data_IF_687745005563
#
_entry.id   IF_687745005563
#
_cell.length_a   1.000
_cell.length_b   1.000
_cell.length_c   1.000
_cell.angle_alpha   90.00
_cell.angle_beta   90.00
_cell.angle_gamma   90.00
#
_symmetry.space_group_name_H-M   'P 1'
#
loop_
_entity.id
_entity.type
_entity.pdbx_description
1 polymer ?
#
# COMPACT_ATOMS: atom_id res chain seq x y z
N UNK A 1 28.58 10.11 5.52
CA UNK A 1 28.15 8.72 5.78
C UNK A 1 28.84 7.74 6.67
N UNK A 2 27.64 7.33 7.83
CA UNK A 2 28.58 7.17 8.48
C UNK A 2 28.34 5.38 8.73
N UNK A 3 29.54 4.59 8.95
CA UNK A 3 29.43 3.19 9.59
C UNK A 3 28.23 2.71 11.14
N UNK A 4 28.00 2.04 10.94
CA UNK A 4 26.96 1.85 12.33
C UNK A 4 26.94 0.01 12.54
N UNK A 5 27.20 0.05 13.90
CA UNK A 5 26.96 -1.09 14.70
C UNK A 5 25.28 -1.58 14.88
N UNK A 6 24.88 -1.93 14.32
CA UNK A 6 23.06 -2.16 14.03
C UNK A 6 22.74 -3.18 14.85
N UNK A 7 23.14 -4.56 14.96
CA UNK A 7 22.48 -5.73 15.32
C UNK A 7 21.66 -6.20 14.24
N UNK A 8 22.30 -6.06 13.24
CA UNK A 8 21.93 -6.73 11.73
C UNK A 8 20.37 -6.20 11.13
N UNK A 9 19.92 -5.28 11.41
CA UNK A 9 18.78 -4.24 11.62
C UNK A 9 18.27 -3.91 10.05
N UNK A 10 19.33 -3.16 9.07
CA UNK A 10 19.38 -2.82 8.16
C UNK A 10 20.82 -2.83 7.50
N UNK A 11 21.04 -2.59 6.23
CA UNK A 11 22.49 -2.58 5.25
C UNK A 11 22.69 -1.08 5.38
N UNK A 12 21.51 -0.48 5.22
CA UNK A 12 21.40 0.83 4.82
C UNK A 12 20.29 2.21 5.17
N UNK A 13 20.15 3.28 5.84
CA UNK A 13 19.18 3.87 6.10
C UNK A 13 19.66 5.35 5.92
N UNK A 14 18.31 6.29 6.05
CA UNK A 14 19.04 7.83 6.26
C UNK A 14 18.37 7.97 7.95
N UNK A 15 18.76 9.19 7.95
CA UNK A 15 18.37 10.12 9.05
C UNK A 15 18.64 11.41 9.33
N UNK A 16 18.02 12.75 9.06
CA UNK A 16 18.11 13.74 8.83
C UNK A 16 19.34 13.71 7.04
N UNK A 17 20.17 14.36 7.51
CA UNK A 17 20.63 14.77 6.21
C UNK A 17 22.30 13.61 6.28
N UNK A 18 22.41 12.27 7.09
CA UNK A 18 22.99 11.22 7.40
C UNK A 18 22.79 10.24 6.63
N UNK A 19 23.63 9.77 5.89
CA UNK A 19 23.45 8.15 5.66
C UNK A 19 24.12 7.04 6.46
N UNK A 20 23.62 6.18 7.27
CA UNK A 20 23.96 5.24 8.04
C UNK A 20 23.86 4.02 7.62
N UNK A 21 24.73 3.33 7.70
CA UNK A 21 25.28 2.32 6.72
C UNK A 21 25.81 0.92 7.62
N UNK A 22 24.94 -0.20 8.00
CA UNK A 22 24.91 -1.24 8.75
C UNK A 22 25.95 -2.38 8.49
N UNK A 23 27.35 -1.34 9.39
CA UNK A 23 28.79 -2.36 8.83
C UNK A 23 29.00 -3.87 8.97
N UNK A 24 28.00 -4.35 9.54
CA UNK A 24 27.90 -6.02 9.78
C UNK A 24 27.16 -6.29 8.65
N UNK A 25 26.52 -5.51 7.82
CA UNK A 25 25.65 -6.14 6.85
C UNK A 25 26.42 -5.53 5.36
N UNK A 26 26.73 -4.52 5.30
CA UNK A 26 27.00 -3.73 4.15
C UNK A 26 28.27 -4.13 3.33
N UNK A 27 29.44 -4.53 4.50
CA UNK A 27 30.41 -4.72 4.55
C UNK A 27 30.83 -6.08 4.36
N UNK A 28 29.97 -7.45 4.53
CA UNK A 28 30.03 -8.88 4.35
C UNK A 28 30.95 -9.16 3.31
N UNK A 29 32.18 -9.67 3.14
CA UNK A 29 32.45 -10.32 1.86
C UNK A 29 32.98 -11.74 1.80
N UNK A 30 33.77 -12.01 0.60
CA UNK A 30 34.41 -13.65 0.65
C UNK A 30 35.08 -13.99 2.13
N UNK A 31 35.59 -13.37 2.70
CA UNK A 31 36.77 -13.60 4.06
C UNK A 31 35.48 -13.34 5.58
N UNK A 32 34.46 -12.93 5.57
CA UNK A 32 33.72 -12.74 6.55
C UNK A 32 33.35 -14.00 7.15
N UNK A 33 33.18 -14.26 8.11
CA UNK A 33 32.79 -15.33 9.26
C UNK A 33 31.51 -15.14 8.95
N UNK A 34 30.49 -15.97 8.52
CA UNK A 34 29.49 -16.27 8.44
C UNK A 34 28.47 -17.44 9.05
N UNK A 35 29.87 -18.27 9.62
CA UNK A 35 28.98 -19.14 10.20
C UNK A 35 27.99 -19.79 11.32
N UNK A 36 28.11 -18.29 11.80
CA UNK A 36 27.20 -18.26 13.25
C UNK A 36 25.77 -17.86 12.79
N UNK A 37 25.59 -17.64 11.93
CA UNK A 37 24.34 -16.83 11.13
C UNK A 37 23.11 -17.55 10.63
N UNK A 38 22.32 -17.50 10.75
CA UNK A 38 20.43 -18.34 10.38
C UNK A 38 21.24 -19.10 9.28
N UNK A 39 20.99 -19.78 8.26
CA UNK A 39 21.44 -20.68 7.46
C UNK A 39 20.61 -20.21 6.37
N UNK A 40 19.69 -18.95 6.17
CA UNK A 40 19.06 -18.29 5.11
C UNK A 40 19.88 -16.79 4.55
N UNK A 41 20.48 -16.51 5.76
CA UNK A 41 21.41 -15.16 5.79
C UNK A 41 23.17 -16.07 5.49
N UNK A 42 23.45 -16.69 5.91
CA UNK A 42 24.52 -17.98 5.13
C UNK A 42 24.25 -18.44 3.75
N UNK A 43 22.94 -18.45 3.23
CA UNK A 43 22.58 -19.00 1.65
C UNK A 43 22.93 -17.23 1.20
N UNK A 44 22.65 -15.94 1.60
CA UNK A 44 22.11 -15.00 0.64
C UNK A 44 24.03 -14.42 0.71
N UNK A 45 25.24 -13.78 2.03
CA UNK A 45 26.04 -13.72 1.96
C UNK A 45 26.91 -14.59 1.11
N UNK A 46 26.80 -16.23 1.02
CA UNK A 46 27.63 -17.29 -0.12
C UNK A 46 27.33 -16.67 -1.48
N UNK A 47 26.35 -15.67 -1.74
CA UNK A 47 26.06 -15.81 -2.97
C UNK A 47 26.11 -13.93 -3.47
N UNK A 48 25.80 -13.45 -2.59
CA UNK A 48 26.35 -11.71 -2.70
C UNK A 48 27.12 -11.41 -1.90
N UNK A 49 27.88 -10.58 -2.36
CA UNK A 49 28.92 -9.67 -1.54
C UNK A 49 29.02 -8.31 -1.49
N UNK A 50 27.99 -7.99 -0.47
CA UNK A 50 27.63 -6.45 -0.23
C UNK A 50 28.75 -5.74 -0.33
N UNK A 51 30.00 -5.51 0.10
CA UNK A 51 31.17 -4.64 0.08
C UNK A 51 31.32 -5.03 -1.62
N UNK A 52 31.00 -5.19 -1.91
CA UNK A 52 31.60 -5.25 -3.68
C UNK A 52 31.26 -3.98 -3.98
N UNK A 53 29.82 -4.15 -3.86
CA UNK A 53 28.45 -2.88 -3.99
C UNK A 53 28.42 -1.75 -3.20
N UNK A 54 29.47 -1.75 -2.55
CA UNK A 54 28.61 -0.47 -1.20
C UNK A 54 28.67 1.04 -1.74
N UNK A 55 28.97 1.03 -2.92
CA UNK A 55 28.96 2.43 -3.71
C UNK A 55 27.73 2.62 -4.22
N UNK A 56 27.22 1.55 -4.54
CA UNK A 56 25.48 1.50 -5.23
C UNK A 56 24.64 1.29 -3.37
N UNK A 57 24.97 1.05 -2.50
CA UNK A 57 24.48 0.93 -1.29
C UNK A 57 24.44 2.49 -0.94
N UNK A 58 25.69 3.06 -0.90
CA UNK A 58 25.44 4.46 -0.17
C UNK A 58 25.26 5.58 -1.37
N UNK A 59 25.28 5.01 -2.49
CA UNK A 59 24.63 6.18 -3.62
C UNK A 59 22.82 5.66 -3.38
N UNK A 60 22.25 4.89 -3.28
CA UNK A 60 20.97 4.73 -3.33
C UNK A 60 20.41 5.48 -1.63
N UNK A 61 21.22 5.43 -0.75
CA UNK A 61 20.68 6.22 0.32
C UNK A 61 20.96 7.91 0.25
N UNK A 62 21.88 8.14 -0.70
CA UNK A 62 22.03 9.57 -1.16
C UNK A 62 21.23 10.01 -1.64
N UNK A 63 20.41 8.89 -2.35
CA UNK A 63 19.05 9.84 -3.45
C UNK A 63 18.01 10.15 -2.29
N UNK A 64 17.70 8.80 -1.65
CA UNK A 64 16.61 9.33 -0.44
C UNK A 64 16.82 10.65 0.42
N UNK A 65 18.48 10.93 0.30
CA UNK A 65 18.48 12.26 1.29
C UNK A 65 17.40 13.40 0.43
N UNK A 66 17.61 13.21 -0.87
CA UNK A 66 16.94 14.29 -1.85
C UNK A 66 15.96 14.15 -1.83
N UNK A 67 15.18 13.18 -2.18
CA UNK A 67 13.59 12.63 -2.18
C UNK A 67 12.33 12.76 -0.96
N UNK A 68 11.67 13.70 -1.84
CA UNK A 68 10.34 13.36 -0.10
C UNK A 68 9.86 12.16 -0.21
N UNK A 69 9.33 12.07 1.32
CA UNK A 69 9.16 11.46 1.81
C UNK A 69 7.66 10.46 1.12
N UNK A 70 7.57 9.03 0.57
CA UNK A 70 6.36 8.38 0.04
C UNK A 70 4.97 8.61 1.21
N UNK A 71 4.20 8.61 0.38
CA UNK A 71 2.66 8.12 1.11
C UNK A 71 2.78 6.90 1.65
N UNK A 72 1.82 6.33 2.38
CA UNK A 72 1.52 4.98 2.89
C UNK A 72 0.87 3.93 2.01
N UNK A 73 1.24 4.19 0.48
CA UNK A 73 0.78 3.46 -0.54
C UNK A 73 1.58 2.40 -1.14
N UNK A 74 1.39 1.43 -1.60
CA UNK A 74 2.02 0.61 -1.97
C UNK A 74 2.83 0.76 -3.60
N UNK A 75 2.39 1.95 -4.13
CA UNK A 75 2.97 3.06 -5.33
C UNK A 75 3.93 3.57 -4.58
N UNK A 76 3.38 4.53 -3.91
CA UNK A 76 4.24 5.70 -3.93
C UNK A 76 5.77 4.91 -2.90
N UNK A 77 5.65 3.87 -2.15
CA UNK A 77 6.80 3.30 -1.77
C UNK A 77 7.82 2.44 -2.85
N UNK A 78 6.72 1.93 -3.72
CA UNK A 78 7.71 1.11 -4.71
C UNK A 78 8.29 2.19 -6.25
N UNK A 79 7.33 3.28 -5.75
CA UNK A 79 8.74 4.13 -6.42
C UNK A 79 9.62 4.67 -5.87
N UNK A 80 9.48 5.52 -4.38
CA UNK A 80 10.57 5.66 -3.61
C UNK A 80 11.57 4.90 -3.76
N UNK A 81 11.74 3.76 -3.15
CA UNK A 81 12.73 2.49 -3.67
C UNK A 81 12.96 2.43 -4.81
N UNK A 82 12.34 2.05 -5.53
CA UNK A 82 12.52 2.15 -7.65
C UNK A 82 13.32 2.62 -8.32
N UNK A 83 13.31 3.90 -7.62
CA UNK A 83 13.65 5.58 -8.05
C UNK A 83 14.86 5.71 -7.76
N UNK A 84 15.37 5.13 -6.25
CA UNK A 84 16.67 5.57 -5.60
C UNK A 84 17.47 4.27 -6.42
N UNK A 85 16.77 2.96 -6.04
CA UNK A 85 17.83 1.69 -7.26
C UNK A 85 17.87 2.35 -8.11
N UNK A 86 17.47 2.42 -9.23
CA UNK A 86 17.86 2.60 -10.29
C UNK A 86 18.15 3.52 -10.75
N UNK A 87 18.81 5.02 -9.84
CA UNK A 87 18.84 6.25 -10.26
C UNK A 87 21.31 5.91 -9.50
N UNK A 88 21.16 5.19 -8.84
CA UNK A 88 22.08 4.72 -8.31
C UNK A 88 22.63 3.49 -8.90
N UNK A 89 22.01 2.81 -9.51
CA UNK A 89 22.58 1.73 -10.88
C UNK A 89 22.88 2.38 -11.78
N UNK A 90 22.11 3.79 -12.21
CA UNK A 90 22.20 4.74 -13.36
C UNK A 90 23.95 5.54 -13.07
N UNK A 91 24.02 6.20 -12.12
CA UNK A 91 25.22 6.85 -11.45
C UNK A 91 26.65 6.05 -11.10
N UNK A 92 26.34 4.93 -11.08
CA UNK A 92 27.28 3.48 -10.35
C UNK A 92 28.30 3.09 -11.88
N UNK A 93 26.63 2.82 -12.71
CA UNK A 93 27.06 2.13 -13.88
C UNK A 93 27.14 0.48 -13.75
N UNK A 94 26.53 0.09 -12.02
CA UNK A 94 26.40 -1.25 -12.05
C UNK A 94 24.88 -1.67 -11.95
N UNK A 95 24.84 -2.97 -12.27
CA UNK A 95 23.96 -3.59 -11.81
C UNK A 95 22.83 -3.74 -10.47
N UNK A 96 21.83 -3.75 -10.32
CA UNK A 96 21.01 -4.26 -8.87
C UNK A 96 21.58 -5.31 -8.37
N UNK A 97 21.84 -5.34 -7.48
CA UNK A 97 22.06 -6.88 -6.76
C UNK A 97 21.26 -7.54 -6.01
N UNK A 98 19.78 -6.58 -5.64
CA UNK A 98 18.74 -7.13 -5.31
C UNK A 98 18.66 -8.23 -5.78
N UNK A 99 18.29 -9.70 -4.97
CA UNK A 99 17.55 -10.55 -5.80
C UNK A 99 16.15 -10.73 -6.47
N UNK A 100 14.90 -10.04 -5.73
CA UNK A 100 14.05 -9.95 -6.35
C UNK A 100 14.19 -9.45 -8.21
N UNK A 101 15.37 -8.65 -8.50
CA UNK A 101 15.50 -7.89 -9.92
C UNK A 101 15.50 -9.44 -10.75
N UNK A 102 16.67 -10.48 -10.42
CA UNK A 102 17.01 -11.95 -11.29
C UNK A 102 15.36 -12.33 -11.35
N UNK A 103 14.49 -12.64 -10.61
CA UNK A 103 12.88 -13.27 -10.01
C UNK A 103 11.92 -12.32 -11.02
N UNK A 104 12.21 -11.20 -10.71
CA UNK A 104 11.62 -10.02 -11.80
C UNK A 104 11.63 -10.11 -13.15
N UNK A 105 12.93 -10.21 -13.39
CA UNK A 105 13.25 -9.80 -14.94
C UNK A 105 12.70 -11.18 -15.69
N UNK A 106 12.91 -12.31 -14.83
CA UNK A 106 12.13 -13.78 -15.52
C UNK A 106 10.79 -14.04 -15.88
N UNK A 107 10.08 -13.33 -14.46
CA UNK A 107 8.58 -13.64 -14.65
C UNK A 107 8.21 -11.97 -14.40
N UNK A 108 8.69 -11.03 -15.58
CA UNK A 108 7.59 -9.70 -15.23
C UNK A 108 6.31 -9.34 -15.79
N UNK A 109 5.84 -10.12 -16.44
CA UNK A 109 4.15 -10.59 -17.07
C UNK A 109 3.35 -10.76 -15.89
N UNK A 110 3.93 -11.85 -14.93
CA UNK A 110 3.14 -12.24 -13.64
C UNK A 110 3.58 -11.45 -12.58
N UNK A 111 4.40 -10.87 -12.42
CA UNK A 111 4.70 -9.25 -11.12
C UNK A 111 4.01 -8.52 -11.90
N UNK A 112 3.97 -7.95 -12.55
CA UNK A 112 3.25 -7.05 -13.17
C UNK A 112 1.37 -7.12 -12.74
N UNK A 113 1.24 -8.49 -13.24
CA UNK A 113 -0.22 -9.05 -12.66
C UNK A 113 -0.62 -8.86 -11.32
N UNK A 114 -0.21 -9.65 -10.57
CA UNK A 114 0.11 -9.79 -9.28
C UNK A 114 0.11 -8.59 -8.41
N UNK A 115 1.21 -7.45 -9.02
CA UNK A 115 0.91 -6.47 -8.47
C UNK A 115 -0.27 -5.56 -8.65
N UNK A 116 -0.52 -5.32 -9.75
CA UNK A 116 -1.89 -4.45 -9.99
C UNK A 116 -3.11 -4.74 -9.73
N UNK A 117 -3.42 -6.59 -8.81
CA UNK A 117 -4.05 -6.48 -8.15
C UNK A 117 -4.16 -6.34 -6.50
N UNK A 118 -3.07 -6.25 -6.13
CA UNK A 118 -2.60 -5.85 -4.84
C UNK A 118 -2.33 -4.41 -4.44
N UNK A 119 -2.46 -4.41 -5.74
CA UNK A 119 -2.10 -1.83 -5.58
C UNK A 119 -2.72 -0.85 -4.83
N UNK A 120 -4.00 -1.49 -4.70
CA UNK A 120 -4.72 -0.67 -3.56
C UNK A 120 -5.50 -1.53 -2.55
N UNK A 121 -4.88 -1.93 -1.98
CA UNK A 121 -4.84 -2.77 -0.72
C UNK A 121 -3.80 -3.01 0.40
N UNK A 122 -3.88 -1.75 1.37
CA UNK A 122 -3.02 -1.34 1.45
C UNK A 122 -2.03 -2.64 2.82
N UNK A 123 -3.00 -3.75 3.50
CA UNK A 123 -1.86 -4.96 3.83
C UNK A 123 -1.37 -5.83 3.41
N UNK A 124 -1.32 -5.42 2.12
CA UNK A 124 -0.44 -5.93 0.78
C UNK A 124 1.31 -5.13 0.44
N UNK A 125 0.93 -4.08 0.96
CA UNK A 125 2.17 -3.19 0.79
C UNK A 125 3.41 -3.78 1.24
N UNK A 126 3.39 -4.43 2.41
CA UNK A 126 4.70 -4.95 3.41
C UNK A 126 5.40 -6.08 2.75
N UNK A 127 4.53 -6.96 2.45
CA UNK A 127 4.79 -8.10 1.40
C UNK A 127 5.65 -7.85 -0.02
N UNK A 128 5.34 -6.77 -0.36
CA UNK A 128 6.10 -6.28 -1.60
C UNK A 128 7.59 -5.43 -1.50
N UNK A 129 7.61 -4.74 -0.31
CA UNK A 129 9.05 -3.99 0.08
C UNK A 129 9.67 -4.76 0.81
N UNK A 130 9.57 -5.27 2.22
CA UNK A 130 10.06 -5.73 3.03
C UNK A 130 9.82 -6.94 3.73
N UNK A 131 8.91 -7.35 3.34
CA UNK A 131 8.34 -8.91 3.90
C UNK A 131 8.48 -9.82 2.66
N UNK A 132 8.51 -11.07 3.42
CA UNK A 132 8.22 -12.35 1.91
C UNK A 132 6.97 -11.83 1.41
N UNK A 133 6.66 -12.23 0.17
CA UNK A 133 5.49 -12.03 -0.57
C UNK A 133 4.49 -13.61 -0.20
N UNK A 134 3.54 -13.12 0.37
CA UNK A 134 2.73 -14.15 0.10
C UNK A 134 1.12 -15.20 -0.65
N UNK A 135 1.70 -14.56 -1.56
CA UNK A 135 1.65 -15.09 -2.39
C UNK A 135 2.05 -16.18 -3.65
N UNK A 136 1.38 -16.75 -4.60
CA UNK A 136 2.34 -17.51 -5.40
C UNK A 136 3.83 -17.20 -5.99
N UNK A 137 4.34 -15.90 -5.56
CA UNK A 137 5.64 -15.55 -6.43
C UNK A 137 6.32 -15.65 -5.55
N UNK A 138 6.23 -15.56 -3.58
CA UNK A 138 6.86 -15.85 -2.82
C UNK A 138 8.41 -15.00 -2.50
N UNK A 139 8.09 -14.25 -3.19
CA UNK A 139 10.02 -13.47 -3.43
C UNK A 139 9.83 -12.06 -2.83
N UNK A 140 10.65 -11.26 -1.97
CA UNK A 140 10.80 -10.18 -1.56
C UNK A 140 11.35 -9.11 -1.96
N UNK A 141 11.02 -8.25 -1.99
CA UNK A 141 11.36 -6.95 -2.39
C UNK A 141 10.95 -6.42 -3.75
N UNK A 142 9.26 -7.23 -4.22
CA UNK A 142 9.61 -7.35 -5.45
C UNK A 142 8.64 -5.74 -5.90
N UNK A 143 8.52 -4.83 -5.03
CA UNK A 143 8.28 -3.34 -5.09
C UNK A 143 9.24 -2.62 -5.12
N UNK A 144 10.54 -3.05 -5.40
CA UNK A 144 12.20 -2.29 -5.54
C UNK A 144 11.98 -2.77 -6.95
N UNK A 145 11.78 -3.76 -7.56
CA UNK A 145 11.72 -3.82 -8.92
C UNK A 145 11.04 -2.70 -9.67
N UNK A 146 9.35 -3.48 -9.39
CA UNK A 146 8.45 -2.44 -10.23
C UNK A 146 8.99 -1.11 -9.73
N UNK A 147 8.84 -0.28 -9.10
CA UNK A 147 9.17 0.81 -9.38
C UNK A 147 10.90 1.64 -9.73
N UNK A 148 12.42 0.39 -10.22
CA UNK A 148 12.89 0.36 -10.83
C UNK A 148 12.36 0.18 -11.97
N UNK A 149 11.69 -0.54 -12.47
CA UNK A 149 11.16 -1.06 -14.28
C UNK A 149 10.27 0.60 -14.23
N UNK A 150 9.42 1.20 -13.63
CA UNK A 150 8.78 2.44 -14.13
C UNK A 150 9.71 3.36 -14.08
N UNK A 151 10.61 3.71 -13.27
CA UNK A 151 11.69 4.75 -13.44
C UNK A 151 12.37 4.74 -14.75
N UNK A 152 13.20 3.38 -14.85
CA UNK A 152 14.17 2.93 -16.28
C UNK A 152 13.14 3.37 -17.36
N UNK A 153 12.00 2.80 -17.57
CA UNK A 153 10.52 3.39 -18.54
C UNK A 153 10.72 4.56 -19.12
N UNK A 154 10.56 5.27 -17.90
CA UNK A 154 10.15 7.06 -17.67
C UNK A 154 11.14 7.40 -18.45
N UNK A 155 12.73 7.37 -17.43
CA UNK A 155 13.76 7.94 -18.15
C UNK A 155 14.05 7.54 -19.46
N UNK A 156 13.87 6.52 -20.17
CA UNK A 156 14.45 5.75 -21.32
C UNK A 156 13.70 6.58 -22.16
N UNK A 157 12.03 7.14 -21.94
CA UNK A 157 11.39 7.47 -23.33
C UNK A 157 11.22 9.00 -23.06
N UNK A 158 12.10 9.71 -21.79
CA UNK A 158 12.16 11.50 -21.76
C UNK A 158 13.31 11.48 -22.98
N UNK A 159 12.51 12.79 -23.44
CA UNK A 159 13.92 13.66 -24.31
C UNK A 159 14.20 14.70 -23.75
N UNK A 160 14.29 14.58 -22.33
CA UNK A 160 15.48 15.23 -21.37
C UNK A 160 15.69 14.32 -20.57
N UNK A 161 16.89 13.80 -20.36
CA UNK A 161 17.42 12.83 -19.14
C UNK A 161 17.39 13.75 -17.93
N UNK A 162 18.11 15.00 -17.93
CA UNK A 162 18.40 15.85 -16.74
C UNK A 162 16.86 16.30 -15.80
N UNK A 163 15.45 16.80 -16.99
CA UNK A 163 14.13 16.46 -16.26
C UNK A 163 13.97 15.19 -15.40
N UNK A 164 14.09 14.41 -16.72
CA UNK A 164 13.34 12.43 -15.89
C UNK A 164 14.11 12.65 -14.99
N UNK A 165 15.63 12.66 -14.48
CA UNK A 165 16.68 12.57 -13.19
C UNK A 165 15.48 13.67 -12.65
N UNK A 166 15.50 15.13 -12.62
CA UNK A 166 14.81 15.56 -11.55
C UNK A 166 13.55 15.14 -11.07
N UNK A 167 12.88 15.14 -12.01
CA UNK A 167 10.98 14.54 -11.55
C UNK A 167 11.08 13.44 -11.21
N UNK A 168 11.62 12.24 -11.03
CA UNK A 168 12.07 10.92 -10.80
C UNK A 168 12.24 11.14 -9.18
N UNK A 169 13.27 12.21 -8.85
CA UNK A 169 14.05 12.62 -7.25
C UNK A 169 13.09 13.72 -6.64
N UNK A 170 12.24 14.45 -7.25
CA UNK A 170 11.66 15.65 -6.99
C UNK A 170 10.35 15.34 -6.80
N UNK A 171 9.68 14.19 -6.78
CA UNK A 171 8.34 13.73 -7.29
C UNK A 171 8.17 13.96 -5.75
N UNK A 172 6.79 14.98 -6.09
CA UNK A 172 5.85 14.95 -4.88
C UNK A 172 4.65 13.78 -4.75
N UNK A 173 4.81 13.07 -3.86
CA UNK A 173 4.00 11.99 -3.50
C UNK A 173 2.46 11.97 -3.38
N UNK A 174 1.99 13.93 -2.10
CA UNK A 174 0.81 13.51 -2.15
C UNK A 174 0.33 14.60 -3.02
N UNK A 175 0.63 14.91 -4.95
CA UNK A 175 0.32 14.91 -5.71
C UNK A 175 0.19 14.25 -7.05
N UNK A 176 -1.15 13.31 -6.72
CA UNK A 176 -1.62 12.17 -7.24
C UNK A 176 -1.28 12.19 -8.93
N UNK A 177 -1.20 13.49 -9.55
CA UNK A 177 -1.22 13.55 -10.43
C UNK A 177 -0.21 13.30 -11.50
N UNK A 178 0.70 13.69 -9.98
CA UNK A 178 2.59 13.66 -10.48
C UNK A 178 2.68 12.39 -10.52
N UNK A 179 2.41 11.91 -9.80
CA UNK A 179 2.74 10.17 -9.85
C UNK A 179 2.37 9.00 -10.93
N UNK A 180 0.64 9.51 -11.20
CA UNK A 180 0.67 8.94 -12.37
C UNK A 180 0.82 9.57 -13.64
N UNK A 181 0.97 10.45 -13.66
CA UNK A 181 2.04 10.94 -14.73
C UNK A 181 3.58 10.31 -14.70
N UNK A 182 3.83 10.27 -14.25
CA UNK A 182 5.47 9.13 -13.91
C UNK A 182 4.90 7.96 -14.43
N UNK A 183 4.30 7.08 -13.83
CA UNK A 183 3.46 5.81 -14.52
C UNK A 183 3.01 5.76 -15.73
N UNK A 184 2.22 6.47 -16.28
CA UNK A 184 1.93 6.74 -17.49
C UNK A 184 2.58 7.08 -18.28
N UNK A 185 3.19 7.97 -18.40
CA UNK A 185 4.26 8.29 -18.98
C UNK A 185 5.10 6.97 -19.58
N UNK A 186 6.01 6.57 -17.94
CA UNK A 186 6.56 5.25 -18.10
C UNK A 186 6.20 4.10 -19.72
N UNK A 187 5.29 4.08 -19.64
CA UNK A 187 3.88 2.90 -20.30
C UNK A 187 4.79 1.73 -19.74
N UNK A 188 4.97 1.80 -18.63
CA UNK A 188 5.25 0.33 -17.96
C UNK A 188 4.03 -0.93 -18.02
N UNK A 189 2.65 -0.44 -17.24
CA UNK A 189 1.75 -0.75 -17.44
C UNK A 189 1.25 -0.93 -19.05
N UNK A 190 0.37 -1.86 -19.12
CA UNK A 190 -0.53 -1.45 -20.37
C UNK A 190 -1.55 -0.80 -20.43
N UNK A 191 -1.81 0.15 -19.31
CA UNK A 191 -3.24 0.92 -18.84
C UNK A 191 -2.29 1.97 -17.87
N UNK A 192 -2.98 2.99 -18.14
CA UNK A 192 -3.08 4.17 -17.73
C UNK A 192 -3.94 3.62 -16.22
N UNK A 193 -2.88 4.95 -15.27
CA UNK A 193 -3.49 4.62 -14.11
C UNK A 193 -4.96 5.07 -13.57
N UNK A 194 -5.69 5.69 -14.39
CA UNK A 194 -7.05 5.98 -14.44
C UNK A 194 -8.15 4.97 -14.64
N UNK A 195 -7.24 3.85 -15.90
CA UNK A 195 -8.30 2.98 -15.82
C UNK A 195 -7.96 1.71 -14.95
N UNK A 196 -6.85 1.41 -14.44
CA UNK A 196 -6.51 0.63 -13.47
C UNK A 196 -6.99 0.84 -12.50
N UNK A 197 -7.23 1.87 -11.79
CA UNK A 197 -8.49 2.96 -10.60
C UNK A 197 -9.67 2.38 -10.76
N UNK A 198 -9.99 2.64 -11.87
CA UNK A 198 -11.70 2.25 -12.41
C UNK A 198 -11.69 0.88 -12.64
N UNK A 199 -11.51 -0.36 -12.97
CA UNK A 199 -11.09 -1.24 -12.81
C UNK A 199 -11.35 -1.91 -11.43
N UNK A 200 -10.33 -1.26 -10.51
CA UNK A 200 -10.31 -1.55 -8.65
C UNK A 200 -11.87 -1.14 -8.40
N UNK A 201 -12.36 0.13 -8.74
CA UNK A 201 -13.38 0.71 -8.02
C UNK A 201 -14.84 -0.22 -8.66
N UNK A 202 -14.66 -0.64 -9.18
CA UNK A 202 -15.65 -1.53 -10.18
C UNK A 202 -15.83 -3.09 -9.34
N UNK A 203 -14.56 -3.45 -8.94
CA UNK A 203 -14.25 -4.58 -8.32
C UNK A 203 -14.97 -4.40 -6.77
N UNK A 204 -14.88 -3.29 -5.97
CA UNK A 204 -15.46 -3.06 -4.51
C UNK A 204 -17.04 -3.31 -4.79
N UNK A 205 -17.03 -4.28 -2.83
CA UNK A 205 -18.03 -4.43 -2.33
C UNK A 205 -19.17 -2.38 -2.58
N UNK A 206 -20.52 -3.07 -2.45
CA UNK A 206 -21.09 -1.70 -2.18
C UNK A 206 -22.26 -2.42 -1.08
N UNK A 207 -22.84 -1.27 -0.40
CA UNK A 207 -24.58 -1.25 0.32
C UNK A 207 -25.33 -1.42 -0.58
N UNK A 208 -26.16 -2.44 -0.49
CA UNK A 208 -27.35 -2.95 -1.89
C UNK A 208 -28.73 -2.41 -1.36
N UNK A 209 -29.01 -2.33 0.19
CA UNK A 209 -29.93 -2.37 0.85
C UNK A 209 -29.58 -2.33 2.52
N UNK A 210 -30.91 -1.13 2.83
CA UNK A 210 -30.79 -0.95 4.30
C UNK A 210 -32.35 -1.04 4.67
N UNK A 211 -32.54 -1.94 5.95
CA UNK A 211 -33.95 -2.17 6.92
C UNK A 211 -33.87 -1.83 7.80
N UNK A 212 -34.55 -1.59 8.89
CA UNK A 212 -36.35 -1.30 8.47
C UNK A 212 -36.62 -0.10 7.83
N UNK A 213 -35.78 0.35 7.20
CA UNK A 213 -36.20 2.07 6.32
C UNK A 213 -35.13 2.10 5.18
N UNK A 214 -35.94 3.42 4.40
CA UNK A 214 -34.71 3.63 3.47
C UNK A 214 -34.07 4.63 3.98
N UNK A 215 -33.30 4.84 3.46
CA UNK A 215 -31.80 5.67 3.30
C UNK A 215 -32.41 7.22 2.97
N UNK A 216 -32.40 8.06 4.17
CA UNK A 216 -33.09 9.21 3.85
C UNK A 216 -34.34 9.51 4.03
N UNK A 217 -35.26 8.51 4.54
CA UNK A 217 -36.51 8.59 5.30
C UNK A 217 -36.17 9.42 6.41
N UNK A 218 -37.53 10.28 6.31
CA UNK A 218 -37.85 11.10 7.62
C UNK A 218 -38.62 11.10 8.29
N UNK A 219 -39.06 9.70 8.62
CA UNK A 219 -39.90 8.91 9.51
C UNK A 219 -40.08 7.67 10.16
N UNK A 220 -38.74 7.56 10.33
CA UNK A 220 -38.05 6.02 11.19
C UNK A 220 -38.69 5.98 12.40
N UNK A 221 -39.26 5.17 12.77
CA UNK A 221 -39.57 4.75 14.62
C UNK A 221 -38.24 5.47 15.43
N UNK A 222 -38.68 5.84 16.58
CA UNK A 222 -37.81 6.25 17.58
C UNK A 222 -38.01 4.61 18.62
N UNK A 223 -37.02 4.93 19.34
CA UNK A 223 -36.69 3.68 20.50
C UNK A 223 -35.40 2.85 19.83
N UNK A 224 -35.68 1.23 20.46
CA UNK A 224 -34.61 0.55 20.24
C UNK A 224 -34.88 0.13 18.42
N UNK A 225 -34.14 0.25 17.48
CA UNK A 225 -34.04 0.00 16.40
C UNK A 225 -33.22 -0.68 15.61
N UNK A 226 -33.20 -1.83 15.37
CA UNK A 226 -32.21 -2.43 14.31
C UNK A 226 -32.23 -1.89 13.18
N UNK A 227 -30.77 -1.79 12.79
CA UNK A 227 -30.64 -1.59 11.32
C UNK A 227 -29.93 -2.54 10.57
N UNK A 228 -30.24 -3.26 9.63
CA UNK A 228 -29.15 -4.23 8.83
C UNK A 228 -29.04 -3.69 7.37
N UNK A 229 -27.72 -3.59 7.00
CA UNK A 229 -26.91 -3.42 6.02
C UNK A 229 -26.81 -4.47 5.30
N UNK A 230 -27.14 -4.56 3.89
CA UNK A 230 -26.90 -5.47 2.93
C UNK A 230 -25.87 -5.06 2.12
N UNK A 231 -25.00 -6.47 1.71
CA UNK A 231 -23.80 -6.28 0.91
C UNK A 231 -24.27 -6.58 -0.64
N UNK A 232 -23.58 -6.38 -1.79
CA UNK A 232 -23.37 -6.83 -2.91
C UNK A 232 -22.88 -8.28 -2.82
N UNK A 233 -22.20 -8.84 -1.95
CA UNK A 233 -21.37 -9.57 -2.07
C UNK A 233 -21.00 -10.32 -0.86
N UNK A 234 -20.56 -11.38 -0.35
CA UNK A 234 -20.21 -11.82 1.08
C UNK A 234 -19.22 -10.98 1.65
N UNK A 235 -18.81 -10.42 3.07
CA UNK A 235 -17.81 -9.48 3.34
C UNK A 235 -16.91 -10.42 4.51
N UNK A 236 -15.64 -10.37 4.67
CA UNK A 236 -15.22 -10.65 6.07
C UNK A 236 -15.91 -10.21 6.95
N UNK A 237 -15.95 -11.63 8.05
CA UNK A 237 -15.88 -10.83 9.50
C UNK A 237 -15.72 -10.48 10.43
N UNK A 238 -14.12 -10.09 10.00
CA UNK A 238 -13.25 -10.02 11.13
C UNK A 238 -12.98 -8.24 10.50
N UNK A 239 -13.24 -7.56 9.23
CA UNK A 239 -13.53 -6.19 9.48
C UNK A 239 -14.77 -5.76 9.13
N UNK A 240 -14.55 -4.14 10.03
CA UNK A 240 -15.64 -3.80 10.54
C UNK A 240 -15.64 -2.70 10.47
N UNK A 241 -16.14 -1.40 10.10
CA UNK A 241 -15.61 -0.21 10.75
C UNK A 241 -17.32 1.02 10.51
N UNK A 242 -17.09 1.94 11.66
CA UNK A 242 -18.62 2.37 11.60
C UNK A 242 -18.05 3.94 11.83
N UNK A 243 -17.93 5.18 11.28
CA UNK A 243 -17.64 6.25 11.54
C UNK A 243 -18.63 7.41 11.80
N UNK A 244 -18.52 8.14 12.14
CA UNK A 244 -19.55 9.62 12.15
C UNK A 244 -19.31 10.04 10.55
N UNK A 245 -21.04 10.76 10.45
CA UNK A 245 -20.71 10.99 8.95
C UNK A 245 -20.48 12.47 9.28
N UNK A 246 -20.73 13.35 8.13
CA UNK A 246 -20.20 14.63 7.85
C UNK A 246 -20.64 15.50 8.63
N UNK A 247 -21.82 15.12 9.60
CA UNK A 247 -22.50 16.18 10.23
C UNK A 247 -21.85 15.74 11.88
N UNK A 248 -20.79 15.01 11.78
CA UNK A 248 -19.76 15.08 12.96
C UNK A 248 -20.75 14.14 14.30
N UNK A 249 -20.46 13.51 15.64
CA UNK A 249 -20.51 13.27 16.57
C UNK A 249 -22.01 13.25 16.98
N UNK A 250 -22.34 14.60 17.15
CA UNK A 250 -24.00 14.81 17.58
C UNK A 250 -24.78 14.22 16.66
N UNK A 251 -24.62 14.03 15.79
CA UNK A 251 -25.10 13.07 14.69
C UNK A 251 -25.56 11.65 14.77
N UNK A 252 -24.30 10.87 14.89
CA UNK A 252 -24.39 9.54 14.80
C UNK A 252 -25.81 8.67 16.57
N UNK A 253 -25.93 7.90 15.95
CA UNK A 253 -26.59 7.24 17.64
C UNK A 253 -25.49 6.54 17.93
N UNK A 254 -26.00 6.18 19.47
CA UNK A 254 -25.19 5.19 20.03
C UNK A 254 -25.11 3.87 18.89
N UNK A 255 -24.16 3.55 18.75
CA UNK A 255 -23.90 1.81 18.02
C UNK A 255 -22.57 1.13 18.88
N UNK A 256 -23.28 0.75 20.15
CA UNK A 256 -22.25 0.04 20.88
C UNK A 256 -22.08 -1.39 20.38
N UNK A 257 -20.86 -1.66 20.55
CA UNK A 257 -19.92 -3.16 19.12
C UNK A 257 -20.61 -4.49 19.68
N UNK A 258 -20.97 -4.45 21.33
CA UNK A 258 -21.81 -5.70 21.27
C UNK A 258 -23.22 -5.84 20.90
N UNK A 259 -24.06 -4.77 20.07
CA UNK A 259 -25.08 -4.73 19.57
C UNK A 259 -24.76 -5.06 18.01
N UNK A 260 -23.81 -5.12 17.39
CA UNK A 260 -23.30 -5.55 15.95
C UNK A 260 -23.51 -6.96 15.45
N UNK A 261 -23.71 -7.68 15.04
CA UNK A 261 -23.93 -8.39 14.61
C UNK A 261 -24.13 -9.22 12.99
N UNK A 262 -23.03 -9.73 12.61
CA UNK A 262 -22.80 -10.51 11.10
C UNK A 262 -23.98 -11.72 10.72
N UNK A 263 -24.59 -11.27 10.02
CA UNK A 263 -25.29 -12.56 9.61
C UNK A 263 -24.34 -13.87 8.78
N UNK A 264 -24.40 -15.37 9.23
CA UNK A 264 -23.70 -16.69 8.63
C UNK A 264 -22.93 -16.16 7.54
N UNK A 265 -23.84 -16.05 6.71
CA UNK A 265 -23.42 -16.00 5.28
C UNK A 265 -22.75 -14.67 4.75
N UNK A 266 -22.33 -13.85 5.88
CA UNK A 266 -21.29 -12.01 5.67
C UNK A 266 -22.32 -11.12 4.39
N UNK A 267 -23.46 -11.53 4.54
CA UNK A 267 -24.06 -10.51 2.94
C UNK A 267 -24.50 -9.55 3.98
N UNK A 268 -24.93 -9.30 5.24
CA UNK A 268 -25.58 -8.50 5.86
C UNK A 268 -24.98 -8.36 7.04
N UNK A 269 -25.05 -7.35 8.05
CA UNK A 269 -24.42 -6.65 8.81
C UNK A 269 -25.58 -5.42 9.74
N UNK A 270 -26.06 -6.22 10.86
CA UNK A 270 -27.06 -5.38 11.48
C UNK A 270 -26.44 -4.45 12.66
N UNK A 271 -26.80 -3.85 13.06
CA UNK A 271 -26.28 -2.46 14.25
C UNK A 271 -27.92 -2.36 14.90
N UNK A 272 -28.14 -2.36 16.24
CA UNK A 272 -29.15 -2.17 17.25
C UNK A 272 -28.76 -0.46 18.10
N UNK A 273 -29.55 0.22 17.54
CA UNK A 273 -29.56 1.79 18.18
C UNK A 273 -30.54 2.11 19.32
N UNK A 274 -30.73 2.74 20.03
CA UNK A 274 -31.79 3.56 20.52
C UNK A 274 -31.69 5.03 20.14
N UNK A 275 -33.00 5.28 19.60
CA UNK A 275 -33.70 6.29 18.80
C UNK A 275 -33.77 7.31 19.35
N UNK A 276 -33.56 8.63 19.64
CA UNK A 276 -34.75 9.61 20.64
C UNK A 276 -35.69 9.97 19.21
N UNK A 277 -37.03 10.28 19.62
CA UNK A 277 -37.82 11.14 18.83
C UNK A 277 -37.59 12.30 18.21
N UNK A 278 -37.80 12.52 16.84
CA UNK A 278 -37.60 13.83 16.34
C UNK A 278 -36.61 14.01 15.64
N UNK A 279 -35.81 13.17 15.63
CA UNK A 279 -34.11 13.98 15.49
C UNK A 279 -33.44 13.40 14.36
N UNK A 280 -32.30 13.94 13.94
CA UNK A 280 -31.63 14.12 12.52
C UNK A 280 -30.20 13.05 13.12
N UNK A 281 -30.39 11.76 12.11
CA UNK A 281 -29.39 10.93 12.50
C UNK A 281 -28.33 10.76 10.94
N UNK A 282 -27.31 10.62 11.20
CA UNK A 282 -25.98 10.21 10.18
C UNK A 282 -24.96 9.43 10.85
N UNK A 283 -24.63 8.35 9.89
CA UNK A 283 -23.61 7.46 10.19
C UNK A 283 -22.83 6.86 8.83
N UNK A 284 -21.57 6.71 8.97
CA UNK A 284 -20.75 6.49 7.81
C UNK A 284 -20.94 4.79 8.07
N UNK A 285 -20.92 3.87 7.06
CA UNK A 285 -20.23 2.48 6.89
C UNK A 285 -19.31 2.69 6.44
N UNK A 286 -18.13 2.62 6.56
CA UNK A 286 -16.80 3.12 5.81
C UNK A 286 -16.13 1.75 5.35
N UNK A 287 -15.02 1.98 4.58
CA UNK A 287 -14.01 1.02 4.21
C UNK A 287 -13.38 0.50 4.33
N UNK A 288 -13.84 0.02 6.15
CA UNK A 288 -12.77 -1.64 6.71
C UNK A 288 -13.32 -2.58 6.33
N UNK A 289 -14.45 -1.96 6.52
CA UNK A 289 -15.28 -3.49 5.47
C UNK A 289 -14.73 -4.26 4.09
N UNK A 290 -14.43 -4.97 3.89
CA UNK A 290 -13.74 -5.82 3.21
C UNK A 290 -14.16 -7.07 2.61
N UNK A 291 -14.24 -7.78 1.48
CA UNK A 291 -14.59 -9.15 1.26
C UNK A 291 -13.03 -9.89 1.69
N UNK A 292 -13.27 -11.07 0.94
CA UNK A 292 -12.01 -12.07 1.39
C UNK A 292 -10.88 -11.86 0.64
N UNK A 293 -10.84 -11.35 -0.15
CA UNK A 293 -9.99 -11.01 -1.06
C UNK A 293 -9.21 -9.90 -0.48
N UNK A 294 -9.57 -8.91 -0.02
CA UNK A 294 -8.99 -8.10 0.86
C UNK A 294 -9.74 -6.39 0.06
N UNK A 295 -10.68 -6.65 -0.92
CA UNK A 295 -11.11 -5.55 -1.56
C UNK A 295 -11.85 -4.63 -0.54
N UNK A 296 -11.99 -3.11 -0.36
CA UNK A 296 -12.75 -2.54 0.81
C UNK A 296 -13.87 -2.17 0.23
N UNK A 297 -15.14 -2.27 1.05
CA UNK A 297 -16.42 -1.69 0.46
C UNK A 297 -16.25 -0.25 0.29
N UNK A 298 -17.22 0.33 -1.09
CA UNK A 298 -17.51 1.19 -1.26
C UNK A 298 -17.98 2.19 -0.12
N UNK A 299 -17.75 3.30 0.84
CA UNK A 299 -18.52 4.05 2.00
C UNK A 299 -19.53 4.25 1.74
N UNK A 300 -20.40 4.32 2.54
CA UNK A 300 -21.94 4.42 2.95
C UNK A 300 -22.48 5.30 3.50
N UNK A 301 -22.84 6.41 3.39
CA UNK A 301 -23.30 7.41 4.14
C UNK A 301 -25.13 6.60 4.78
N UNK A 302 -25.28 6.41 5.68
CA UNK A 302 -26.75 6.00 6.31
C UNK A 302 -27.05 7.45 6.88
N UNK A 303 -28.10 7.89 6.62
CA UNK A 303 -29.08 9.19 6.89
C UNK A 303 -30.62 9.18 7.38
N UNK A 304 -31.07 9.75 8.16
CA UNK A 304 -32.18 9.38 8.49
C UNK A 304 -33.12 10.34 9.65
N UNK A 305 -33.99 10.65 9.65
CA UNK A 305 -34.90 11.33 10.26
C UNK A 305 -35.94 10.42 11.23
N UNK A 306 -35.95 10.48 12.60
CA UNK A 306 -37.00 10.18 13.71
C UNK A 306 -38.30 10.55 13.87
N UNK A 307 -39.45 10.14 13.73
CA UNK A 307 -40.70 10.69 13.72
C UNK A 307 -40.23 11.27 15.23
N UNK A 308 -41.56 12.46 15.46
CA UNK A 308 -41.71 13.45 16.84
C UNK A 308 -41.97 12.61 17.87
#
# INVERSE_FOLDING_TARGET
VYFCMGASRTNGTIEDNKILIGAEMALTDSTTDISELPENLQTYYKKYKPAETIDLLITHEYIHTQQQLPLDNLLCNSLYEGVAEYLSCLATGKTSTTPSFGFGAANQEKVKVKYLEDLFLPDRMYNWLWGTNNNELKERDLGYYIGYRIAEEYYRKSSNKNIAIHNLIQLDFANDSLVENIVDSSAYFNKTMAIIFSEYENKRPTVTHISPFINGSKTVDSGKVSITVRFSEPLNKINAGIDFGPLGETYCPKLPPEQRVWAADGKSYTITAELLPGKDYQFLINNNFRNEDGIRLKPFLIEFKTKP
#
